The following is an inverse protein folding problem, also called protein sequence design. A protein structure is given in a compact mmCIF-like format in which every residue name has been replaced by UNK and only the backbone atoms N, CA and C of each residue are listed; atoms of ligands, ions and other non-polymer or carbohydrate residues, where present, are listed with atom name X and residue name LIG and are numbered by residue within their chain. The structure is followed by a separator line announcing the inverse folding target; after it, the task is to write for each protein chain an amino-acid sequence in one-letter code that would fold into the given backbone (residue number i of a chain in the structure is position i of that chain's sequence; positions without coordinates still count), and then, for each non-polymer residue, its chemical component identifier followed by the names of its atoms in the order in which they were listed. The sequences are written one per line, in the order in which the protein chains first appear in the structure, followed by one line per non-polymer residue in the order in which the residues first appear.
data_IF_801321029113
#
_entry.id   IF_801321029113
#
_cell.length_a   1.000
_cell.length_b   1.000
_cell.length_c   1.000
_cell.angle_alpha   90.00
_cell.angle_beta   90.00
_cell.angle_gamma   90.00
#
_symmetry.space_group_name_H-M   'P 1'
#
loop_
_entity.id
_entity.type
_entity.pdbx_description
1 polymer ?
#
# COMPACT_ATOMS: atom_id res chain seq x y z
N UNK A 1 -8.26 -7.50 40.87
CA UNK A 1 -7.55 -6.45 39.80
C UNK A 1 -7.57 -7.67 38.52
N UNK A 2 -8.24 -7.06 37.41
CA UNK A 2 -8.01 -8.01 36.43
C UNK A 2 -6.27 -8.48 35.82
N UNK A 3 -6.02 -9.21 35.53
CA UNK A 3 -4.83 -9.48 34.84
C UNK A 3 -4.64 -8.60 33.72
N UNK A 4 -3.51 -7.72 33.67
CA UNK A 4 -3.30 -7.16 32.18
C UNK A 4 -3.44 -7.79 31.05
N UNK A 5 -4.18 -7.55 30.18
CA UNK A 5 -4.78 -8.09 29.03
C UNK A 5 -3.41 -8.31 28.11
N UNK A 6 -3.51 -9.87 28.01
CA UNK A 6 -1.80 -10.27 27.42
C UNK A 6 -1.77 -9.89 26.00
N UNK A 7 -1.07 -8.97 25.49
CA UNK A 7 -1.40 -8.64 23.94
C UNK A 7 -0.68 -10.22 22.98
N UNK A 8 -1.69 -10.35 22.37
CA UNK A 8 -0.90 -11.02 20.89
C UNK A 8 -0.04 -11.40 20.30
N UNK A 9 0.93 -12.14 20.15
CA UNK A 9 2.32 -11.52 19.78
C UNK A 9 2.11 -11.79 18.19
N UNK A 10 2.46 -11.08 17.32
CA UNK A 10 2.47 -11.32 15.91
C UNK A 10 3.94 -10.90 15.29
N UNK A 11 4.36 -12.23 14.45
CA UNK A 11 5.53 -11.90 13.71
C UNK A 11 5.28 -11.73 11.96
N UNK A 12 5.62 -11.05 11.71
CA UNK A 12 5.74 -10.30 10.38
C UNK A 12 7.32 -10.93 9.35
N UNK A 13 7.37 -11.16 8.44
CA UNK A 13 8.59 -11.78 8.24
C UNK A 13 8.50 -11.03 6.49
N UNK A 14 9.44 -10.29 6.32
CA UNK A 14 9.72 -9.75 5.44
C UNK A 14 9.52 -7.83 5.51
N UNK A 15 10.16 -6.98 5.03
CA UNK A 15 9.95 -5.28 5.67
C UNK A 15 9.76 -4.83 4.22
N UNK A 16 9.25 -5.29 3.16
CA UNK A 16 8.66 -4.56 2.30
C UNK A 16 7.47 -3.51 2.29
N UNK A 17 6.85 -3.75 1.38
CA UNK A 17 6.01 -2.49 1.34
C UNK A 17 4.33 -3.13 1.86
N UNK A 18 4.31 -4.46 1.07
CA UNK A 18 3.16 -5.32 1.77
C UNK A 18 3.80 -6.22 3.66
N UNK A 19 4.73 -6.35 3.71
CA UNK A 19 5.23 -7.06 5.46
C UNK A 19 4.83 -5.14 6.22
N UNK A 20 5.54 -4.26 5.94
CA UNK A 20 5.19 -3.01 6.72
C UNK A 20 4.03 -2.22 7.16
N UNK A 21 3.09 -2.33 5.81
CA UNK A 21 2.02 -1.78 6.10
C UNK A 21 0.94 -2.96 6.51
N UNK A 22 1.02 -4.15 6.89
CA UNK A 22 0.58 -5.56 7.25
C UNK A 22 0.47 -5.37 8.63
N UNK A 23 2.16 -5.01 9.11
CA UNK A 23 2.93 -4.81 10.33
C UNK A 23 2.00 -3.83 11.45
N UNK A 24 1.93 -2.04 10.33
CA UNK A 24 1.30 -1.07 10.47
C UNK A 24 0.00 -1.47 11.13
N UNK A 25 -1.21 -1.92 10.07
CA UNK A 25 -2.45 -2.10 10.23
C UNK A 25 -2.48 -2.97 11.63
N UNK A 26 -1.77 -3.68 12.10
CA UNK A 26 -2.19 -4.95 12.90
C UNK A 26 -1.50 -4.15 14.22
N UNK A 27 -0.66 -3.55 14.07
CA UNK A 27 0.08 -2.84 15.65
C UNK A 27 -1.32 -1.47 16.04
N UNK A 28 -2.11 -0.95 14.99
CA UNK A 28 -2.94 0.28 15.45
C UNK A 28 -4.27 -0.46 16.36
N UNK A 29 -4.22 -2.08 16.27
CA UNK A 29 -5.13 -2.71 17.28
C UNK A 29 -4.18 -2.55 18.83
N UNK A 30 -5.19 -2.58 19.80
CA UNK A 30 -4.68 -2.30 20.94
C UNK A 30 -4.70 -4.32 21.80
N UNK A 31 -5.13 -5.21 20.98
CA UNK A 31 -4.64 -6.48 21.07
C UNK A 31 -3.29 -7.11 20.74
N UNK A 32 -2.68 -6.65 19.95
CA UNK A 32 -1.49 -7.23 19.48
C UNK A 32 -0.39 -6.23 19.24
N UNK A 33 0.96 -6.72 19.72
CA UNK A 33 2.28 -6.39 19.53
C UNK A 33 2.60 -6.98 18.38
N UNK A 34 3.46 -6.35 17.85
CA UNK A 34 4.13 -6.71 16.60
C UNK A 34 5.53 -6.88 16.70
N UNK A 35 6.40 -7.66 15.35
CA UNK A 35 7.73 -7.96 15.69
C UNK A 35 7.51 -8.01 13.67
N UNK A 36 8.75 -7.29 13.76
CA UNK A 36 9.21 -7.59 12.01
C UNK A 36 10.52 -8.58 12.13
N UNK A 37 10.44 -9.48 11.01
CA UNK A 37 12.05 -9.88 10.87
C UNK A 37 11.94 -9.85 9.58
N UNK A 38 13.10 -9.39 8.56
CA UNK A 38 13.83 -9.33 7.86
C UNK A 38 15.29 -9.44 7.42
N UNK A 39 15.53 -10.02 6.53
CA UNK A 39 16.60 -10.27 6.01
C UNK A 39 17.04 -8.23 5.53
N UNK A 40 15.85 -7.38 4.38
CA UNK A 40 16.35 -6.25 4.47
C UNK A 40 15.09 -5.61 4.96
N UNK A 41 15.83 -4.17 5.23
CA UNK A 41 15.05 -2.97 5.52
C UNK A 41 14.94 -1.78 4.51
N UNK A 42 14.25 -1.46 4.32
CA UNK A 42 14.12 0.40 3.70
C UNK A 42 14.78 0.97 3.62
N UNK A 43 15.35 1.37 4.73
CA UNK A 43 17.04 2.34 5.46
C UNK A 43 18.47 1.10 4.49
N UNK A 44 18.35 0.39 4.47
CA UNK A 44 19.50 -0.28 4.00
C UNK A 44 20.20 -0.14 2.48
N UNK A 45 21.07 -0.54 2.12
CA UNK A 45 21.64 0.40 1.02
C UNK A 45 20.57 -0.88 -0.28
N UNK A 46 20.54 -0.45 -1.63
CA UNK A 46 19.66 -1.38 -2.57
C UNK A 46 20.52 -2.20 -2.67
N UNK A 47 19.71 -3.55 -3.01
CA UNK A 47 19.29 -4.45 -3.16
C UNK A 47 18.62 -5.48 -3.95
N UNK A 48 18.67 -6.19 -5.16
CA UNK A 48 18.30 -6.62 -5.98
C UNK A 48 16.99 -8.07 -4.86
N UNK A 49 17.81 -7.85 -4.03
CA UNK A 49 16.93 -9.28 -2.79
C UNK A 49 15.81 -7.80 -2.00
N UNK A 50 15.55 -6.91 -2.42
CA UNK A 50 14.54 -6.41 -2.11
C UNK A 50 13.87 -5.13 -2.74
N UNK A 51 12.54 -6.59 -3.59
CA UNK A 51 11.82 -5.43 -4.51
C UNK A 51 11.13 -3.97 -4.44
N UNK A 52 11.05 -3.42 -3.01
CA UNK A 52 10.43 -2.49 -3.14
C UNK A 52 11.19 -1.29 -2.82
N UNK A 53 12.45 -1.58 -3.10
CA UNK A 53 13.96 -0.23 -3.56
C UNK A 53 13.76 0.06 -5.24
N UNK A 54 12.54 -0.81 -5.83
CA UNK A 54 13.14 -0.96 -7.12
C UNK A 54 11.23 -0.27 -7.74
N UNK A 55 10.67 -0.33 -7.42
CA UNK A 55 9.55 0.25 -7.34
C UNK A 55 9.58 1.69 -8.20
N UNK A 56 8.89 2.08 -9.26
CA UNK A 56 8.76 3.33 -9.21
C UNK A 56 8.18 4.51 -8.21
N UNK A 57 7.12 4.58 -7.45
CA UNK A 57 5.85 4.05 -7.62
C UNK A 57 4.26 4.93 -7.64
N UNK A 58 3.38 4.37 -8.58
CA UNK A 58 2.92 5.28 -9.04
C UNK A 58 1.07 4.35 -8.71
N UNK A 59 -0.02 4.98 -8.12
CA UNK A 59 -1.05 4.33 -8.37
C UNK A 59 -1.99 4.10 -10.01
N UNK A 60 -1.92 3.30 -10.20
CA UNK A 60 -2.08 2.76 -11.69
C UNK A 60 -2.86 1.64 -11.73
N UNK A 61 -4.28 1.68 -11.62
CA UNK A 61 -5.39 0.47 -11.77
C UNK A 61 -4.96 -0.34 -12.45
N UNK A 62 -4.73 -1.98 -11.98
CA UNK A 62 -4.37 -2.45 -13.18
C UNK A 62 -5.84 -3.16 -14.06
N UNK A 63 -5.88 -3.67 -14.94
CA UNK A 63 -7.14 -4.62 -15.60
C UNK A 63 -7.63 -5.40 -14.41
N UNK A 64 -8.07 -5.29 -13.15
CA UNK A 64 -8.44 -5.62 -11.76
C UNK A 64 -9.90 -5.77 -12.06
N UNK A 65 -11.20 -5.02 -13.00
CA UNK A 65 -12.20 -5.11 -13.24
C UNK A 65 -13.09 -6.52 -13.05
N UNK A 66 -11.99 -7.53 -13.32
CA UNK A 66 -12.44 -9.31 -13.73
C UNK A 66 -12.60 -9.66 -12.71
N UNK A 67 -11.97 -8.91 -11.52
CA UNK A 67 -11.50 -9.79 -9.81
C UNK A 67 -11.67 -9.03 -8.81
N UNK A 68 -12.86 -9.39 -8.53
CA UNK A 68 -13.36 -8.45 -7.16
C UNK A 68 -12.24 -7.98 -6.16
N UNK A 69 -11.82 -8.93 -6.17
CA UNK A 69 -10.89 -9.12 -4.66
C UNK A 69 -9.90 -8.03 -4.95
N UNK A 70 -9.06 -7.73 -6.29
CA UNK A 70 -8.09 -7.30 -6.63
C UNK A 70 -8.81 -5.58 -6.84
N UNK A 71 -10.08 -5.64 -7.28
CA UNK A 71 -10.72 -4.20 -7.69
C UNK A 71 -10.95 -3.51 -6.39
N UNK A 72 -11.16 -4.07 -5.29
CA UNK A 72 -11.48 -4.05 -3.64
C UNK A 72 -10.07 -3.41 -3.22
N UNK A 73 -8.87 -4.31 -3.55
CA UNK A 73 -7.54 -3.92 -2.92
C UNK A 73 -7.04 -2.62 -3.25
N UNK A 74 -7.09 -2.34 -4.85
CA UNK A 74 -7.13 -0.94 -5.63
C UNK A 74 -7.72 -0.01 -5.36
N UNK A 75 -8.91 0.02 -4.94
CA UNK A 75 -9.95 0.82 -4.54
C UNK A 75 -9.54 1.14 -3.04
N UNK A 76 -9.25 0.66 -2.22
CA UNK A 76 -8.95 0.94 -0.74
C UNK A 76 -7.38 1.29 -0.54
N UNK A 77 -6.63 0.80 -1.48
CA UNK A 77 -4.87 1.37 -1.53
C UNK A 77 -5.09 2.93 -1.85
N UNK A 78 -6.01 3.23 -3.27
CA UNK A 78 -5.89 4.34 -3.24
C UNK A 78 -6.87 5.52 -2.50
N UNK A 79 -8.06 4.93 -1.77
CA UNK A 79 -8.04 6.12 -1.11
C UNK A 79 -7.13 6.61 0.10
N UNK A 80 -6.60 5.52 0.19
CA UNK A 80 -5.77 5.51 1.69
C UNK A 80 -4.86 6.19 1.30
N UNK A 81 -4.01 6.73 -0.02
CA UNK A 81 -2.89 7.24 -0.71
C UNK A 81 -3.79 8.13 -0.64
N UNK A 82 -5.19 8.96 -1.35
CA UNK A 82 -5.17 10.27 -1.43
C UNK A 82 -5.56 10.74 -0.31
N UNK A 83 -5.89 10.03 0.80
CA UNK A 83 -5.98 10.53 2.28
C UNK A 83 -4.76 10.79 2.79
N UNK A 84 -4.20 10.13 2.57
CA UNK A 84 -2.49 10.34 3.08
C UNK A 84 -1.56 11.82 2.24
N UNK A 85 -2.08 11.89 1.03
CA UNK A 85 -1.93 13.02 0.24
C UNK A 85 -2.63 14.28 0.74
N UNK A 86 -3.62 14.47 1.66
CA UNK A 86 -4.04 15.83 1.90
C UNK A 86 -3.27 16.81 2.38
N UNK A 87 -2.92 18.11 1.92
CA UNK A 87 -1.97 19.03 2.17
C UNK A 87 -2.15 19.56 3.70
N UNK A 88 -3.21 19.00 4.52
CA UNK A 88 -3.40 18.99 5.88
C UNK A 88 -2.26 18.48 6.94
N UNK A 89 -2.11 17.01 6.14
CA UNK A 89 -1.59 16.05 7.41
C UNK A 89 0.11 15.95 6.89
N UNK A 90 0.88 15.75 8.02
CA UNK A 90 2.17 15.41 7.89
C UNK A 90 2.70 14.53 6.68
N UNK A 91 1.68 13.53 6.25
CA UNK A 91 2.44 12.75 5.04
C UNK A 91 2.15 13.47 3.93
N UNK A 92 1.72 15.26 3.61
CA UNK A 92 1.60 15.70 2.17
C UNK A 92 3.03 15.01 1.53
N UNK A 93 3.93 15.44 2.44
CA UNK A 93 5.44 15.71 1.88
C UNK A 93 5.98 14.00 1.26
N UNK A 94 5.22 12.99 1.22
CA UNK A 94 5.78 11.60 0.65
C UNK A 94 4.76 11.33 -0.46
N UNK A 95 3.71 12.14 -0.81
CA UNK A 95 2.43 12.02 -1.71
C UNK A 95 2.90 13.30 -2.92
N UNK A 96 3.01 12.58 -3.83
CA UNK A 96 2.74 13.61 -5.23
C UNK A 96 1.30 13.63 -6.08
N UNK A 97 0.72 14.38 -5.76
CA UNK A 97 -0.34 14.41 -6.51
C UNK A 97 -0.23 15.45 -8.12
N UNK A 98 -0.16 14.65 -9.04
CA UNK A 98 -0.31 14.80 -10.34
C UNK A 98 -1.01 14.57 -11.32
N UNK A 99 -1.72 15.12 -12.70
CA UNK A 99 -2.22 14.81 -13.63
C UNK A 99 -1.32 13.42 -14.44
N UNK A 100 -2.31 12.63 -15.39
CA UNK A 100 -1.35 11.63 -15.50
C UNK A 100 -1.95 11.50 -17.33
N UNK A 101 -0.86 11.20 -18.39
CA UNK A 101 -1.73 10.73 -19.65
C UNK A 101 -0.89 10.17 -20.15
N UNK A 102 -1.82 9.38 -20.37
CA UNK A 102 -0.93 7.81 -21.07
C UNK A 102 -0.90 7.52 -22.55
N UNK A 103 -0.40 7.27 -23.70
CA UNK A 103 -0.08 6.90 -24.46
C UNK A 103 -0.15 5.46 -24.98
N UNK A 104 -1.03 5.60 -25.79
CA UNK A 104 -1.30 3.95 -26.51
C UNK A 104 -1.31 3.41 -27.78
N UNK A 105 -0.44 2.21 -28.19
CA UNK A 105 -0.17 2.35 -29.64
C UNK A 105 -1.14 2.16 -30.52
N UNK A 106 -2.43 1.35 -29.63
CA UNK A 106 -4.06 1.01 -30.25
C UNK A 106 -4.63 1.91 -29.59
N UNK A 107 -5.73 2.51 -30.64
CA UNK A 107 -7.05 2.54 -29.86
C UNK A 107 -7.82 1.69 -28.53
N UNK A 108 -7.92 2.73 -27.20
CA UNK A 108 -8.33 1.38 -26.59
C UNK A 108 -9.58 1.31 -26.53
N UNK A 109 -9.89 -0.38 -26.96
CA UNK A 109 -11.28 -0.73 -26.98
C UNK A 109 -11.86 -0.65 -25.02
N UNK A 110 -11.57 -0.53 -24.28
CA UNK A 110 -11.65 -0.59 -23.18
C UNK A 110 -12.04 0.84 -22.51
N UNK A 111 -12.80 1.93 -23.17
CA UNK A 111 -13.23 2.80 -22.63
C UNK A 111 -13.57 4.04 -20.91
N UNK A 112 -13.72 2.63 -20.34
CA UNK A 112 -14.01 2.60 -18.72
C UNK A 112 -13.45 1.75 -18.18
N UNK A 113 -11.81 1.81 -18.23
CA UNK A 113 -11.54 0.79 -17.07
C UNK A 113 -11.06 1.10 -16.04
N UNK A 114 -11.26 2.28 -15.45
CA UNK A 114 -11.53 3.35 -14.86
C UNK A 114 -12.80 3.32 -13.69
N UNK A 115 -13.76 2.71 -14.53
CA UNK A 115 -15.18 2.97 -13.55
C UNK A 115 -15.39 2.62 -12.07
N UNK A 116 -14.36 1.31 -11.91
CA UNK A 116 -14.64 1.01 -10.93
C UNK A 116 -13.85 1.83 -9.38
N UNK A 117 -13.00 2.66 -9.66
CA UNK A 117 -12.10 3.42 -9.19
C UNK A 117 -12.75 4.67 -8.76
N UNK A 118 -12.59 5.05 -7.56
CA UNK A 118 -13.02 6.27 -6.53
C UNK A 118 -13.07 7.30 -7.21
N UNK A 119 -13.96 8.37 -7.04
CA UNK A 119 -13.43 10.22 -7.73
C UNK A 119 -12.93 10.82 -7.31
#
# INVERSE_FOLDING_TARGET
MSAPNQKKHVVVLGAGVIGLTTALVIQQSTDYQVTIIAEHFATDPKSIRYTSHWAGAHNVPAESKNDPKKAKLEQETFETMLELSDATIESERYFLRVPQTDYHESADTNVDFLSFMPD
#
